data_IF_222850602081
#
_entry.id   IF_222850602081
#
_cell.length_a   1.000
_cell.length_b   1.000
_cell.length_c   1.000
_cell.angle_alpha   90.00
_cell.angle_beta   90.00
_cell.angle_gamma   90.00
#
_symmetry.space_group_name_H-M   'P 1'
#
loop_
_entity.id
_entity.type
_entity.pdbx_description
1 polymer ?
#
# COMPACT_ATOMS: atom_id res chain seq x y z
N UNK A 1 -5.76 -6.97 -16.00
CA UNK A 1 -5.28 -7.85 -15.12
C UNK A 1 -3.70 -8.56 -15.94
N UNK A 2 -2.29 -8.03 -15.49
CA UNK A 2 -1.43 -8.64 -16.16
C UNK A 2 -1.20 -9.99 -15.68
N UNK A 3 -0.88 -10.97 -15.98
CA UNK A 3 -0.83 -12.33 -16.17
C UNK A 3 0.89 -12.98 -15.91
N UNK A 4 1.62 -13.25 -14.50
CA UNK A 4 2.88 -13.58 -15.08
C UNK A 4 3.29 -14.84 -15.46
N UNK A 5 4.08 -15.75 -15.95
CA UNK A 5 4.30 -17.04 -15.90
C UNK A 5 5.69 -17.37 -15.83
N UNK A 6 6.19 -18.62 -14.83
CA UNK A 6 7.84 -18.75 -14.60
C UNK A 6 7.92 -20.05 -14.51
N UNK A 7 8.62 -20.74 -14.74
CA UNK A 7 9.05 -22.12 -13.79
C UNK A 7 9.69 -22.12 -12.74
N UNK A 8 9.49 -22.85 -11.93
CA UNK A 8 9.72 -23.25 -10.47
C UNK A 8 11.27 -24.14 -11.08
N UNK A 9 12.22 -24.09 -9.77
CA UNK A 9 13.64 -24.94 -10.23
C UNK A 9 13.45 -26.69 -9.72
N UNK A 10 12.14 -27.00 -9.98
CA UNK A 10 11.69 -28.43 -10.17
C UNK A 10 11.21 -28.46 -11.70
N UNK A 11 10.85 -27.86 -12.37
CA UNK A 11 10.16 -27.78 -13.31
C UNK A 11 8.75 -27.43 -13.27
N UNK A 12 8.10 -27.01 -12.64
CA UNK A 12 6.82 -26.74 -12.84
C UNK A 12 6.45 -25.21 -13.33
N UNK A 13 5.49 -25.48 -13.74
CA UNK A 13 4.46 -23.67 -14.29
C UNK A 13 4.25 -22.93 -13.16
N UNK A 14 4.71 -22.03 -12.90
CA UNK A 14 4.01 -21.14 -11.94
C UNK A 14 3.56 -20.14 -12.71
N UNK A 15 2.27 -19.35 -12.46
CA UNK A 15 0.98 -18.95 -12.77
C UNK A 15 0.78 -17.41 -11.79
N UNK A 16 1.16 -16.55 -11.81
CA UNK A 16 0.73 -15.68 -10.90
C UNK A 16 -0.37 -14.34 -11.68
N UNK A 17 -1.39 -13.89 -10.82
CA UNK A 17 -2.05 -12.70 -11.66
C UNK A 17 -2.29 -11.76 -10.31
N UNK A 18 -1.98 -10.90 -10.51
CA UNK A 18 -1.78 -9.41 -10.15
C UNK A 18 -3.19 -8.71 -9.93
N UNK A 19 -4.11 -8.87 -9.26
CA UNK A 19 -5.13 -8.58 -8.87
C UNK A 19 -5.09 -7.38 -8.23
N UNK A 20 -4.26 -6.98 -7.26
CA UNK A 20 -4.29 -5.81 -6.65
C UNK A 20 -3.86 -5.04 -6.96
N UNK A 21 -3.30 -4.38 -8.74
CA UNK A 21 -2.55 -3.22 -9.56
C UNK A 21 -2.78 -2.16 -9.18
N UNK A 22 -4.37 -2.42 -9.04
CA UNK A 22 -5.74 -0.65 -9.00
C UNK A 22 -5.12 -0.30 -8.29
N UNK A 23 -5.04 -0.88 -6.42
CA UNK A 23 -4.80 -0.88 -5.28
C UNK A 23 -3.69 -0.19 -5.29
N UNK A 24 -2.43 -0.14 -5.98
CA UNK A 24 -1.22 0.34 -5.55
C UNK A 24 -1.38 1.63 -6.47
N UNK A 25 -2.28 2.53 -7.24
CA UNK A 25 -2.76 4.00 -7.46
C UNK A 25 -2.87 4.61 -6.01
N UNK A 26 -3.34 3.70 -4.98
CA UNK A 26 -3.67 4.31 -3.75
C UNK A 26 -2.48 4.93 -2.89
N UNK A 27 -1.85 4.51 -3.37
CA UNK A 27 -0.42 4.65 -2.98
C UNK A 27 -0.11 6.34 -2.85
N UNK A 28 -0.31 6.71 -4.22
CA UNK A 28 -0.30 8.56 -4.21
C UNK A 28 -0.59 9.05 -3.57
N UNK A 29 -1.82 8.89 -2.65
CA UNK A 29 -2.68 9.34 -1.94
C UNK A 29 -1.59 9.47 -0.38
N UNK A 30 -0.55 8.81 -0.63
CA UNK A 30 0.55 8.67 0.61
C UNK A 30 1.18 10.14 0.79
N UNK A 31 1.99 10.49 0.21
CA UNK A 31 2.80 11.69 -0.18
C UNK A 31 1.46 12.62 0.30
N UNK A 32 0.22 12.71 -0.22
CA UNK A 32 -0.80 13.94 -0.09
C UNK A 32 -1.43 14.13 1.18
N UNK A 33 -1.30 13.14 2.40
CA UNK A 33 -1.42 13.52 3.73
C UNK A 33 -1.29 14.90 4.38
N UNK A 34 0.11 14.82 4.29
CA UNK A 34 1.25 16.17 4.46
C UNK A 34 0.37 17.43 3.99
N UNK A 35 0.19 17.84 2.96
CA UNK A 35 -0.50 18.50 2.38
C UNK A 35 -1.84 18.91 2.99
N UNK A 36 -2.51 17.54 2.89
CA UNK A 36 -3.83 17.68 3.33
C UNK A 36 -3.88 18.13 5.08
N UNK A 37 -3.32 18.11 6.09
CA UNK A 37 -2.67 18.20 7.01
C UNK A 37 -2.44 20.08 6.81
N UNK A 38 -1.51 20.61 6.40
CA UNK A 38 -1.65 21.75 6.06
C UNK A 38 -2.89 22.68 5.98
N UNK A 39 -3.61 22.23 5.09
CA UNK A 39 -5.11 22.57 4.01
C UNK A 39 -5.95 22.44 5.33
N UNK A 40 -5.97 21.50 6.09
CA UNK A 40 -7.11 21.42 6.91
C UNK A 40 -6.62 22.39 8.41
N UNK A 41 -6.23 22.41 8.36
CA UNK A 41 -5.16 23.72 9.72
C UNK A 41 -5.80 24.97 9.02
N UNK A 42 -5.28 25.47 7.77
CA UNK A 42 -5.10 26.56 7.39
C UNK A 42 -6.62 26.97 7.07
N UNK A 43 -7.62 26.13 7.11
CA UNK A 43 -9.12 26.37 6.40
C UNK A 43 -9.76 26.20 7.95
N UNK A 44 -9.24 25.62 9.19
CA UNK A 44 -10.00 25.44 10.28
C UNK A 44 -9.26 26.48 11.82
N UNK A 45 -8.14 26.81 11.74
CA UNK A 45 -7.67 27.59 12.31
C UNK A 45 -6.92 26.51 13.19
N UNK A 46 -7.14 24.73 12.95
CA UNK A 46 -7.10 24.43 14.56
C UNK A 46 -5.69 23.26 14.50
N UNK A 47 -4.68 23.73 15.23
CA UNK A 47 -3.43 23.05 15.22
C UNK A 47 -3.10 21.47 15.52
N UNK A 48 -4.53 21.14 15.41
CA UNK A 48 -4.36 19.38 15.80
C UNK A 48 -3.99 18.66 14.20
N UNK A 49 -4.68 19.35 13.10
CA UNK A 49 -4.72 18.71 12.14
C UNK A 49 -3.55 18.77 11.36
N UNK A 50 -2.77 19.24 11.96
CA UNK A 50 -0.63 19.44 11.64
C UNK A 50 -0.17 17.73 12.24
N UNK A 51 -0.78 17.30 13.21
CA UNK A 51 -0.67 15.76 13.62
C UNK A 51 -1.46 14.83 12.86
N UNK A 52 -2.19 15.33 11.59
CA UNK A 52 -2.94 14.13 10.87
C UNK A 52 -1.89 13.12 10.22
N UNK A 53 -0.64 13.49 9.44
CA UNK A 53 0.37 12.42 9.20
C UNK A 53 0.92 11.54 10.06
N UNK A 54 1.14 11.91 10.95
CA UNK A 54 1.16 11.25 12.69
C UNK A 54 -0.05 9.90 12.74
N UNK A 55 -1.16 10.51 12.35
CA UNK A 55 -2.41 9.73 12.91
C UNK A 55 -2.02 8.48 12.20
N UNK A 56 -2.15 9.27 10.74
CA UNK A 56 -2.28 8.03 9.80
C UNK A 56 -1.25 6.82 9.69
N UNK A 57 -0.17 7.26 10.01
CA UNK A 57 0.99 6.65 9.87
C UNK A 57 1.39 5.62 10.99
N UNK A 58 0.81 6.15 12.14
CA UNK A 58 1.32 5.13 13.47
C UNK A 58 0.14 4.98 14.13
N UNK A 59 -1.43 5.49 13.88
CA UNK A 59 -2.34 5.00 14.15
C UNK A 59 -3.67 3.85 13.35
N UNK A 60 -3.45 4.82 12.40
CA UNK A 60 -4.49 4.33 10.91
C UNK A 60 -3.54 3.21 10.28
N UNK A 61 -2.68 2.92 9.92
CA UNK A 61 -1.87 2.23 9.29
C UNK A 61 -1.82 0.60 10.02
N UNK A 62 -1.13 0.44 11.28
CA UNK A 62 -0.71 -0.50 11.93
C UNK A 62 -2.57 -1.32 12.65
N UNK A 63 -3.65 -0.13 12.74
CA UNK A 63 -4.85 -0.76 12.78
C UNK A 63 -5.72 -1.24 11.19
N UNK A 64 -5.28 -0.81 10.11
CA UNK A 64 -5.50 -1.46 8.99
C UNK A 64 -4.37 -2.65 8.58
N UNK A 65 -3.63 -2.87 8.77
CA UNK A 65 -2.55 -3.77 9.04
C UNK A 65 -3.27 -5.18 10.05
N UNK A 66 -3.40 -4.59 11.09
CA UNK A 66 -4.40 -5.63 12.23
C UNK A 66 -5.84 -6.60 11.78
N UNK A 67 -6.37 -5.54 11.47
CA UNK A 67 -7.72 -5.83 10.69
C UNK A 67 -7.55 -6.33 9.68
N UNK A 68 -7.00 -6.66 8.53
CA UNK A 68 -7.02 -7.06 7.39
C UNK A 68 -5.75 -8.21 7.72
N UNK A 69 -4.84 -8.13 8.06
CA UNK A 69 -3.88 -9.11 8.08
C UNK A 69 -2.62 -8.90 7.04
N UNK A 70 -1.60 -10.14 6.91
CA UNK A 70 -0.48 -9.68 6.13
C UNK A 70 -0.77 -9.92 4.88
N UNK A 71 -0.78 -9.52 3.67
CA UNK A 71 -0.89 -9.85 2.18
C UNK A 71 0.10 -11.08 1.99
N UNK A 72 -0.64 -12.38 1.75
CA UNK A 72 -0.13 -13.62 1.53
C UNK A 72 -0.67 -13.48 0.11
N UNK A 73 -1.03 -12.28 -0.51
CA UNK A 73 -0.58 -12.14 -2.59
C UNK A 73 0.55 -11.66 -3.06
N UNK A 74 1.91 -11.66 -2.13
CA UNK A 74 3.37 -11.27 -2.75
C UNK A 74 3.43 -11.86 -3.78
N UNK A 75 3.96 -11.47 -5.20
CA UNK A 75 4.68 -12.38 -6.17
C UNK A 75 5.65 -12.93 -5.69
N UNK A 76 5.49 -14.54 -6.03
CA UNK A 76 6.38 -15.26 -5.67
C UNK A 76 8.10 -14.79 -5.75
N UNK A 77 9.20 -15.05 -4.74
CA UNK A 77 10.72 -14.32 -4.63
C UNK A 77 11.40 -13.94 -6.39
N UNK A 78 10.83 -15.01 -6.73
CA UNK A 78 11.20 -15.78 -8.61
C UNK A 78 10.75 -14.82 -9.37
N UNK A 79 9.92 -13.64 -9.38
CA UNK A 79 9.29 -12.80 -10.14
C UNK A 79 9.74 -11.32 -9.43
N UNK A 80 10.11 -10.93 -8.35
CA UNK A 80 10.82 -9.77 -8.01
C UNK A 80 12.45 -9.37 -8.42
N UNK A 81 13.05 -10.70 -8.77
CA UNK A 81 14.31 -9.89 -9.38
C UNK A 81 14.98 -9.75 -11.08
N UNK A 82 14.10 -9.97 -11.98
CA UNK A 82 13.93 -9.46 -13.12
C UNK A 82 14.27 -8.46 -13.45
#
# INVERSE_FOLDING_TARGET
>A
MKGYTATSPTGEALVYVDRKRMLWLLSVLYPLQGISGIGLHWITGNEAWLALPFFIIYVLGPTLDWVFGEDTNNPPEVFARS
#
